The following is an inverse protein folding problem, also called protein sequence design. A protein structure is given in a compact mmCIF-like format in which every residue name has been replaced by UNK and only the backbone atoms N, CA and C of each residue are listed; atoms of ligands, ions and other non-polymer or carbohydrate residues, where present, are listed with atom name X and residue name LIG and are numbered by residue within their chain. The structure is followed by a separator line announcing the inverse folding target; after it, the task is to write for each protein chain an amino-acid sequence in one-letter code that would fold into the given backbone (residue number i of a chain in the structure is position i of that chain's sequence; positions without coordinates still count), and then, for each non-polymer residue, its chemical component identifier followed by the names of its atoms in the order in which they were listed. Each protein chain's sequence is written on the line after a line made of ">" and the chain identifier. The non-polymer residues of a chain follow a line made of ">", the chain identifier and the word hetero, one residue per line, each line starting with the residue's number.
data_IF_948581030076
#
_entry.id   IF_948581030076
#
_cell.length_a   1.000
_cell.length_b   1.000
_cell.length_c   1.000
_cell.angle_alpha   90.00
_cell.angle_beta   90.00
_cell.angle_gamma   90.00
#
_symmetry.space_group_name_H-M   'P 1'
#
loop_
_entity.id
_entity.type
_entity.pdbx_description
1 polymer ?
#
# COMPACT_ATOMS: atom_id res chain seq x y z
N UNK A 1 0.10 -0.80 3.39
CA UNK A 1 1.83 0.15 2.08
C UNK A 1 0.39 -0.16 0.90
N UNK A 2 0.68 0.65 0.10
CA UNK A 2 0.23 0.64 -1.11
C UNK A 2 1.14 1.04 -2.37
N UNK A 3 1.58 -0.24 -3.16
CA UNK A 3 2.05 0.29 -4.47
C UNK A 3 1.84 0.65 -5.56
N UNK A 4 1.78 1.25 -6.32
CA UNK A 4 1.51 1.19 -8.15
C UNK A 4 2.80 1.11 -8.49
N UNK A 5 2.49 0.29 -9.45
CA UNK A 5 3.41 -0.57 -10.69
C UNK A 5 3.33 0.43 -11.91
N UNK A 6 4.55 0.97 -12.39
CA UNK A 6 4.12 1.96 -13.95
C UNK A 6 5.51 1.27 -14.60
N UNK A 7 4.96 1.38 -15.99
CA UNK A 7 6.47 0.99 -17.11
C UNK A 7 6.51 2.00 -17.49
N UNK A 8 8.18 2.44 -17.67
CA UNK A 8 8.03 3.50 -17.81
C UNK A 8 8.52 3.06 -20.11
N UNK A 9 8.22 3.90 -20.95
CA UNK A 9 7.89 4.11 -22.46
C UNK A 9 9.39 4.58 -22.90
N UNK A 10 10.43 5.44 -22.14
CA UNK A 10 10.60 6.34 -22.67
C UNK A 10 12.54 6.44 -22.03
N UNK A 11 13.45 6.21 -22.82
CA UNK A 11 14.95 6.37 -22.59
C UNK A 11 15.39 7.94 -22.52
N UNK A 12 14.86 8.49 -23.46
CA UNK A 12 15.26 9.97 -23.74
C UNK A 12 14.73 10.95 -22.42
N UNK A 13 13.70 10.47 -21.91
CA UNK A 13 13.93 11.04 -20.56
C UNK A 13 14.47 10.56 -19.61
N UNK A 14 15.48 9.89 -19.45
CA UNK A 14 16.30 9.32 -18.97
C UNK A 14 16.74 10.20 -17.68
N UNK A 15 17.60 11.42 -17.98
CA UNK A 15 18.20 12.47 -17.23
C UNK A 15 17.55 13.43 -16.72
N UNK A 16 16.11 13.64 -17.21
CA UNK A 16 15.38 14.60 -16.43
C UNK A 16 14.61 13.45 -15.59
N UNK A 17 14.59 12.46 -15.56
CA UNK A 17 13.54 11.32 -15.15
C UNK A 17 14.15 10.72 -13.78
N UNK A 18 15.62 10.96 -13.96
CA UNK A 18 16.78 10.40 -12.71
C UNK A 18 16.40 11.22 -11.68
N UNK A 19 16.82 12.84 -11.92
CA UNK A 19 16.26 13.43 -11.26
C UNK A 19 15.13 13.59 -10.40
N UNK A 20 14.02 13.50 -11.26
CA UNK A 20 12.09 13.29 -10.75
C UNK A 20 12.44 12.58 -9.35
N UNK A 21 13.45 11.05 -9.88
CA UNK A 21 13.18 10.05 -9.02
C UNK A 21 14.37 9.92 -7.81
N UNK A 22 15.24 10.73 -7.94
CA UNK A 22 16.09 11.48 -6.76
C UNK A 22 14.94 12.03 -5.68
N UNK A 23 14.33 12.82 -6.92
CA UNK A 23 13.26 13.67 -5.17
C UNK A 23 11.46 12.96 -5.43
N UNK A 24 11.70 12.12 -6.11
CA UNK A 24 10.09 11.35 -5.52
C UNK A 24 10.52 10.12 -5.19
N UNK A 25 11.40 9.52 -4.81
CA UNK A 25 11.53 8.73 -4.00
C UNK A 25 10.92 8.11 -2.03
N UNK A 26 10.73 9.57 -1.52
CA UNK A 26 9.74 10.07 -0.64
C UNK A 26 8.47 9.16 -0.97
N UNK A 27 8.42 8.07 -0.14
CA UNK A 27 7.03 7.51 0.30
C UNK A 27 6.30 8.44 0.96
N UNK A 28 4.77 9.32 -0.10
CA UNK A 28 3.60 9.90 0.62
C UNK A 28 3.01 9.25 1.12
N UNK A 29 2.87 9.81 2.75
CA UNK A 29 2.13 9.12 3.69
C UNK A 29 0.89 10.12 3.80
N UNK A 30 -0.32 9.52 3.90
CA UNK A 30 -1.31 10.78 4.36
C UNK A 30 -1.82 9.59 5.33
N UNK A 31 -2.94 11.03 5.98
CA UNK A 31 -3.56 10.26 7.17
C UNK A 31 -5.04 9.09 6.89
N UNK A 32 -5.63 8.45 7.22
CA UNK A 32 -6.87 7.66 6.78
C UNK A 32 -8.04 8.38 7.61
N UNK A 33 -9.06 8.67 6.52
CA UNK A 33 -10.18 9.41 7.06
C UNK A 33 -10.79 7.96 8.08
N UNK A 34 -10.76 6.75 7.62
CA UNK A 34 -11.41 5.32 8.17
C UNK A 34 -10.82 5.51 9.60
N UNK A 35 -11.84 4.93 10.66
CA UNK A 35 -11.58 4.60 12.22
C UNK A 35 -10.73 3.95 12.11
N UNK A 36 -9.40 3.66 12.83
CA UNK A 36 -8.25 2.32 13.04
C UNK A 36 -7.21 2.41 12.25
N UNK A 37 -7.43 3.23 11.06
CA UNK A 37 -6.32 3.72 10.29
C UNK A 37 -5.25 5.12 10.46
N UNK A 38 -4.11 4.60 10.88
CA UNK A 38 -3.65 5.85 11.20
C UNK A 38 -2.97 6.39 9.61
N UNK A 39 -1.84 5.75 9.26
CA UNK A 39 -1.29 6.56 7.94
C UNK A 39 -1.63 5.07 6.78
N UNK A 40 -1.25 5.71 5.42
CA UNK A 40 -1.62 4.77 4.23
C UNK A 40 -0.34 5.63 3.69
N UNK A 41 1.00 4.19 3.77
CA UNK A 41 2.19 4.69 2.89
C UNK A 41 2.11 4.29 1.50
N UNK A 42 2.11 5.23 0.48
CA UNK A 42 2.45 4.79 -1.15
C UNK A 42 3.12 4.82 -1.54
N UNK A 43 3.77 4.23 -2.28
CA UNK A 43 5.25 3.97 -3.24
C UNK A 43 4.75 3.40 -4.95
N UNK A 44 5.96 4.38 -5.25
CA UNK A 44 5.57 3.68 -7.05
C UNK A 44 6.79 3.42 -7.40
N UNK A 45 6.58 2.60 -8.18
CA UNK A 45 7.49 1.59 -8.88
C UNK A 45 7.55 1.10 -10.02
N UNK A 46 8.77 1.97 -10.62
CA UNK A 46 8.75 1.82 -11.79
C UNK A 46 9.79 1.07 -12.58
N UNK A 47 9.55 0.31 -13.37
CA UNK A 47 10.59 -0.71 -14.39
C UNK A 47 10.49 -1.07 -15.65
N UNK A 48 11.19 -0.84 -15.96
CA UNK A 48 11.06 -0.83 -17.75
C UNK A 48 11.01 -2.52 -18.18
N UNK A 49 11.19 -3.58 -17.01
CA UNK A 49 10.84 -4.73 -16.80
C UNK A 49 9.64 -5.06 -16.64
N UNK A 50 9.01 -4.43 -16.52
CA UNK A 50 7.88 -4.71 -16.10
C UNK A 50 6.61 -5.18 -17.20
N UNK A 51 6.36 -6.28 -17.73
CA UNK A 51 5.13 -6.62 -18.56
C UNK A 51 4.00 -5.06 -18.86
N UNK A 52 3.59 -5.07 -20.40
CA UNK A 52 2.66 -4.04 -20.35
C UNK A 52 1.13 -4.20 -19.37
N UNK A 53 1.12 -5.61 -18.97
CA UNK A 53 -0.43 -6.00 -18.41
C UNK A 53 0.06 -5.51 -16.61
N UNK A 54 1.07 -5.23 -16.33
CA UNK A 54 1.31 -4.60 -15.19
C UNK A 54 1.59 -3.25 -14.90
N UNK A 55 1.11 -2.10 -16.10
CA UNK A 55 1.32 -0.69 -15.74
C UNK A 55 0.00 -0.26 -15.41
N UNK A 56 0.13 0.34 -14.14
CA UNK A 56 -0.53 1.15 -13.57
C UNK A 56 -1.11 -0.31 -12.12
N UNK A 57 -0.78 -1.10 -12.41
CA UNK A 57 -0.95 -2.42 -11.64
C UNK A 57 -0.78 -1.62 -9.88
N UNK A 58 -1.58 -1.79 -8.94
CA UNK A 58 -2.06 -1.66 -7.51
C UNK A 58 -1.69 -2.99 -6.66
N UNK A 59 -0.85 -2.74 -5.74
CA UNK A 59 -1.02 -3.68 -4.87
C UNK A 59 -0.97 -3.10 -3.35
N UNK A 60 -1.76 -3.15 -2.56
CA UNK A 60 -1.87 -3.11 -1.16
C UNK A 60 -1.42 -4.32 -0.01
N UNK A 61 -0.33 -4.03 0.84
CA UNK A 61 -0.12 -4.87 1.28
C UNK A 61 -0.55 -4.09 3.32
N UNK A 62 -1.12 -5.42 3.68
CA UNK A 62 -1.54 -5.06 5.59
C UNK A 62 -1.02 -6.03 5.87
N UNK A 63 -0.30 -5.86 7.47
CA UNK A 63 -0.09 -6.12 8.38
C UNK A 63 -0.20 -6.46 9.36
N UNK A 64 0.26 -7.13 10.49
CA UNK A 64 -0.18 -6.70 12.13
C UNK A 64 -1.24 -5.95 12.60
N UNK A 65 -2.63 -6.81 12.41
CA UNK A 65 -3.95 -6.49 12.69
C UNK A 65 -3.78 -6.42 14.19
N UNK A 66 -3.21 -7.32 14.98
CA UNK A 66 -3.21 -7.78 16.35
C UNK A 66 -4.50 -7.78 16.16
N UNK A 67 -5.31 -8.35 15.88
CA UNK A 67 -6.82 -8.65 16.34
C UNK A 67 -7.08 -9.18 18.26
N UNK A 68 -7.07 -8.74 19.30
CA UNK A 68 -6.98 -8.83 20.69
C UNK A 68 -8.28 -8.55 21.16
N UNK A 69 -9.10 -7.83 20.94
CA UNK A 69 -10.06 -7.36 22.16
C UNK A 69 -11.48 -6.54 21.23
N UNK A 70 -12.81 -6.30 22.05
CA UNK A 70 -13.13 -5.33 21.39
C UNK A 70 -13.10 -4.43 20.74
N UNK A 71 -12.02 -3.79 21.36
CA UNK A 71 -11.46 -2.45 20.48
C UNK A 71 -11.00 -2.65 19.19
N UNK A 72 -10.09 -3.80 18.70
CA UNK A 72 -9.88 -4.13 17.74
C UNK A 72 -11.12 -4.43 16.65
N UNK A 73 -12.33 -5.51 17.04
CA UNK A 73 -13.06 -5.70 16.70
C UNK A 73 -13.95 -4.09 15.78
N UNK A 74 -14.09 -3.08 17.41
CA UNK A 74 -14.81 -1.82 16.30
C UNK A 74 -14.11 -1.48 15.66
N UNK A 75 -12.27 -1.54 15.12
CA UNK A 75 -11.72 -0.60 14.20
C UNK A 75 -12.05 -1.52 12.70
N UNK A 76 -12.25 -3.29 12.69
CA UNK A 76 -12.03 -3.94 11.36
C UNK A 76 -12.77 -3.32 10.53
N UNK A 77 -13.96 -2.83 10.39
CA UNK A 77 -14.71 -2.24 9.35
C UNK A 77 -14.28 -0.96 8.81
N UNK A 78 -13.87 -0.12 9.60
CA UNK A 78 -12.93 1.18 8.90
C UNK A 78 -11.84 0.71 8.16
N UNK A 79 -11.12 -0.51 8.70
CA UNK A 79 -9.88 -0.81 8.20
C UNK A 79 -10.32 -1.58 6.85
N UNK A 80 -11.55 -2.39 7.14
CA UNK A 80 -11.62 -2.83 5.76
C UNK A 80 -12.16 -2.23 4.56
N UNK A 81 -12.92 -1.00 5.05
CA UNK A 81 -13.28 0.19 4.10
C UNK A 81 -12.21 1.13 3.57
N UNK A 82 -10.95 1.43 4.42
CA UNK A 82 -9.98 1.73 4.01
C UNK A 82 -8.88 1.18 2.74
N UNK A 83 -9.00 -0.31 3.34
CA UNK A 83 -8.67 -1.13 2.41
C UNK A 83 -9.22 -0.95 0.50
N UNK A 84 -10.51 -1.49 0.83
CA UNK A 84 -11.06 -0.70 -0.13
C UNK A 84 -10.94 0.25 -0.87
N UNK A 85 -10.93 1.33 -0.63
CA UNK A 85 -10.79 2.38 -0.62
C UNK A 85 -9.28 2.82 -1.75
N UNK A 86 -8.80 1.67 -1.79
CA UNK A 86 -7.13 1.94 -2.04
C UNK A 86 -7.11 1.50 -3.78
N UNK A 87 -8.82 0.69 -3.94
CA UNK A 87 -9.13 0.16 -5.52
C UNK A 87 -7.14 -0.35 -5.91
N UNK A 88 -6.93 -1.76 -5.15
CA UNK A 88 -5.78 -2.39 -5.69
C UNK A 88 -6.28 -3.62 -6.20
N UNK A 89 -5.60 -4.14 -6.50
CA UNK A 89 -5.80 -5.51 -8.27
C UNK A 89 -5.15 -6.55 -6.85
N UNK A 90 -4.65 -6.41 -6.26
CA UNK A 90 -3.90 -7.12 -5.11
C UNK A 90 -3.71 -6.75 -3.76
N UNK A 91 -4.29 -7.40 -2.70
CA UNK A 91 -3.70 -7.34 -1.74
C UNK A 91 -2.91 -8.31 -0.77
N UNK A 92 -1.97 -7.49 -0.64
CA UNK A 92 -0.80 -9.00 0.48
C UNK A 92 -0.74 -8.75 1.40
N UNK A 93 -1.58 -9.93 2.60
CA UNK A 93 -1.70 -10.01 4.10
C UNK A 93 -0.04 -10.51 5.16
N UNK A 94 -0.11 -9.43 5.41
CA UNK A 94 1.88 -9.95 6.05
C UNK A 94 1.64 -11.00 7.23
N UNK A 95 0.64 -11.36 7.69
CA UNK A 95 0.42 -11.92 8.94
C UNK A 95 0.58 -11.56 10.17
N UNK A 96 0.65 -11.39 11.33
CA UNK A 96 0.96 -11.25 12.64
C UNK A 96 -0.55 -10.88 13.46
N UNK A 97 -1.88 -11.66 12.34
CA UNK A 97 -3.05 -11.39 12.77
C UNK A 97 -4.11 -11.37 14.08
N UNK A 98 -3.12 -12.17 15.35
CA UNK A 98 -3.97 -12.56 16.74
C UNK A 98 -2.59 -11.35 17.20
N UNK A 99 -3.37 -10.83 18.02
CA UNK A 99 -2.64 -10.57 19.65
C UNK A 99 -2.51 -11.66 20.48
N UNK A 100 -1.58 -10.86 22.03
CA UNK A 100 -0.83 -11.85 22.70
C UNK A 100 -1.90 -12.83 23.37
N UNK A 101 -3.04 -11.84 23.62
CA UNK A 101 -4.27 -12.89 24.38
C UNK A 101 -5.17 -13.45 23.18
N UNK A 102 -4.60 -13.90 22.39
CA UNK A 102 -6.01 -14.15 21.18
C UNK A 102 -6.00 -15.49 21.32
N UNK A 103 -7.02 -15.97 22.38
CA UNK A 103 -7.55 -17.12 22.65
C UNK A 103 -8.94 -17.50 21.90
N UNK A 104 -8.47 -17.68 20.47
CA UNK A 104 -9.65 -18.08 20.20
C UNK A 104 -10.81 -19.26 20.43
#
# INVERSE_FOLDING_TARGET
>A
MYFKMMKRLNLLAGCLVVLCVLLSSCATASFSKYKGVGRVKRYDFYSAQLPDSFDGFRVAFASDFHYESRFTARRLPGMCQALRSLDADVLLLGGDYRGRNGGM
#
